data_IF_196002919129
#
_entry.id   IF_196002919129
#
_cell.length_a   1.000
_cell.length_b   1.000
_cell.length_c   1.000
_cell.angle_alpha   90.00
_cell.angle_beta   90.00
_cell.angle_gamma   90.00
#
_symmetry.space_group_name_H-M   'P 1'
#
loop_
_entity.id
_entity.type
_entity.pdbx_description
1 polymer ?
#
# COMPACT_ATOMS: atom_id res chain seq x y z
N UNK A 1 -16.46 3.76 31.19
CA UNK A 1 -16.25 3.32 30.25
C UNK A 1 -15.04 4.59 29.41
N UNK A 2 -13.62 4.48 29.30
CA UNK A 2 -12.85 4.81 28.77
C UNK A 2 -13.41 5.91 27.49
N UNK A 3 -13.15 6.98 27.50
CA UNK A 3 -13.35 7.57 26.55
C UNK A 3 -12.46 7.19 25.43
N UNK A 4 -12.98 6.89 24.14
CA UNK A 4 -11.83 6.77 23.28
C UNK A 4 -11.01 7.85 22.93
N UNK A 5 -10.07 8.46 23.18
CA UNK A 5 -9.17 9.57 23.10
C UNK A 5 -9.38 10.10 21.51
N UNK A 6 -10.41 11.65 20.86
CA UNK A 6 -10.31 11.55 19.84
C UNK A 6 -9.00 12.20 19.04
N UNK A 7 -7.91 12.14 19.79
CA UNK A 7 -6.17 12.46 19.63
C UNK A 7 -5.75 11.99 20.32
N UNK A 8 -4.70 10.94 19.95
CA UNK A 8 -3.88 9.38 19.66
C UNK A 8 -2.61 9.91 19.55
N UNK A 9 -2.21 10.18 20.71
CA UNK A 9 -0.52 10.91 20.23
C UNK A 9 -0.26 9.99 19.34
N UNK A 10 1.34 10.88 18.49
CA UNK A 10 1.93 10.46 17.30
C UNK A 10 0.71 9.56 16.00
N UNK A 11 -0.43 10.29 16.51
CA UNK A 11 -0.92 9.82 14.80
C UNK A 11 -0.87 10.68 13.55
N UNK A 12 -0.21 12.10 13.95
CA UNK A 12 0.74 12.93 12.58
C UNK A 12 1.67 11.93 11.92
N UNK A 13 2.24 10.80 12.87
CA UNK A 13 3.46 9.69 11.77
C UNK A 13 2.73 9.04 11.04
N UNK A 14 1.34 8.97 11.18
CA UNK A 14 0.89 7.40 10.08
C UNK A 14 -0.15 8.77 9.51
N UNK A 15 1.18 9.15 8.36
CA UNK A 15 0.50 9.61 6.71
C UNK A 15 -0.34 9.35 6.06
N UNK A 16 -1.02 9.58 5.63
CA UNK A 16 -1.93 9.53 4.31
C UNK A 16 -1.45 9.06 3.15
N UNK A 17 -1.73 8.07 2.72
CA UNK A 17 -0.74 7.45 1.51
C UNK A 17 -1.07 7.93 0.37
N UNK A 18 0.10 8.27 -0.48
CA UNK A 18 0.10 8.75 -2.01
C UNK A 18 -0.33 8.11 -2.90
N UNK A 19 -0.99 8.47 -4.04
CA UNK A 19 -1.54 7.92 -4.93
C UNK A 19 -1.33 8.96 -6.29
N UNK A 20 -0.80 8.41 -6.96
CA UNK A 20 -0.27 8.89 -8.60
C UNK A 20 -1.33 9.45 -9.57
N UNK A 21 -2.39 7.97 -9.29
CA UNK A 21 -3.67 7.97 -10.12
C UNK A 21 -4.95 8.93 -8.82
N UNK A 22 -6.00 9.33 -9.59
CA UNK A 22 -7.31 9.36 -8.41
C UNK A 22 -8.11 8.49 -8.11
N UNK A 23 -8.52 8.40 -6.86
CA UNK A 23 -8.85 7.02 -6.44
C UNK A 23 -10.63 7.24 -7.10
N UNK A 24 -11.34 6.18 -6.43
CA UNK A 24 -12.58 6.20 -6.83
C UNK A 24 -13.40 7.30 -5.61
N UNK A 25 -12.79 7.37 -4.26
CA UNK A 25 -13.24 8.31 -3.50
C UNK A 25 -13.15 9.98 -3.65
N UNK A 26 -12.07 9.69 -4.65
CA UNK A 26 -11.81 11.61 -4.94
C UNK A 26 -12.75 11.66 -6.26
N UNK A 27 -13.13 10.60 -6.88
CA UNK A 27 -13.42 10.99 -8.29
C UNK A 27 -15.30 10.93 -7.73
N UNK A 28 -15.97 10.22 -7.05
CA UNK A 28 -16.66 9.96 -6.58
C UNK A 28 -17.32 10.79 -5.01
N UNK A 29 -16.89 12.05 -4.52
CA UNK A 29 -17.00 11.67 -3.09
C UNK A 29 -18.39 11.69 -2.32
N UNK A 30 -19.13 12.32 -3.15
CA UNK A 30 -20.55 11.93 -2.20
C UNK A 30 -21.59 10.63 -2.24
N UNK A 31 -20.58 9.61 -2.87
CA UNK A 31 -21.07 8.13 -2.58
C UNK A 31 -20.34 7.40 -1.63
N UNK A 32 -19.13 8.32 -1.43
CA UNK A 32 -18.83 7.67 0.29
C UNK A 32 -18.89 8.36 1.43
N UNK A 33 -19.49 9.69 1.17
CA UNK A 33 -20.02 10.86 2.51
C UNK A 33 -21.03 10.48 3.08
N UNK A 34 -21.12 8.98 3.47
CA UNK A 34 -22.18 8.75 3.97
C UNK A 34 -22.71 8.76 5.72
N UNK A 35 -23.80 9.03 6.28
CA UNK A 35 -23.37 9.22 8.12
C UNK A 35 -24.37 7.76 8.31
N UNK A 36 -24.02 7.40 9.07
CA UNK A 36 -24.26 6.53 10.45
C UNK A 36 -25.83 5.90 10.14
N UNK A 37 -26.87 7.14 9.87
CA UNK A 37 -28.30 6.72 9.70
C UNK A 37 -28.85 6.69 8.45
N UNK A 38 -29.02 5.23 8.06
CA UNK A 38 -29.21 4.79 6.49
C UNK A 38 -30.64 4.96 6.53
N UNK A 39 -31.45 5.48 5.34
CA UNK A 39 -32.09 4.96 4.30
C UNK A 39 -31.75 4.26 3.26
N UNK A 40 -32.31 2.93 2.58
CA UNK A 40 -32.20 2.22 1.71
C UNK A 40 -31.50 2.38 0.71
N UNK A 41 -31.81 3.81 0.35
CA UNK A 41 -31.08 4.40 -0.47
C UNK A 41 -29.27 4.59 -0.42
N UNK A 42 -29.10 5.33 0.80
CA UNK A 42 -27.63 5.15 1.94
C UNK A 42 -27.25 4.00 2.12
N UNK A 43 -27.66 2.76 2.02
CA UNK A 43 -27.14 1.22 2.67
C UNK A 43 -26.90 0.71 1.14
N UNK A 44 -27.19 1.26 -0.44
CA UNK A 44 -26.97 1.20 -1.43
C UNK A 44 -25.87 1.52 -2.03
N UNK A 45 -25.58 2.78 -1.56
CA UNK A 45 -24.32 3.75 -2.01
C UNK A 45 -23.40 3.13 -1.09
N UNK A 46 -23.26 2.64 0.39
CA UNK A 46 -22.40 2.26 1.26
C UNK A 46 -21.77 0.91 0.76
N UNK A 47 -22.99 0.06 0.33
CA UNK A 47 -22.26 -0.82 -0.37
C UNK A 47 -21.19 -1.13 -1.80
N UNK A 48 -21.63 0.03 -2.41
CA UNK A 48 -21.08 0.51 -3.53
C UNK A 48 -19.61 0.88 -3.31
N UNK A 49 -19.86 1.47 -2.01
CA UNK A 49 -18.75 2.22 -2.12
C UNK A 49 -17.72 1.90 -1.63
N UNK A 50 -18.20 0.43 -0.68
CA UNK A 50 -17.13 -0.33 -0.04
C UNK A 50 -16.32 -1.28 -1.18
N UNK A 51 -17.37 -1.42 -2.12
CA UNK A 51 -17.18 -2.60 -3.48
C UNK A 51 -15.51 -1.67 -4.18
N UNK A 52 -15.97 -0.50 -4.25
CA UNK A 52 -14.82 0.44 -4.95
C UNK A 52 -13.49 0.37 -4.28
N UNK A 53 -14.09 0.85 -3.25
CA UNK A 53 -12.81 0.88 -2.18
C UNK A 53 -11.87 -0.76 -1.85
N UNK A 54 -12.41 -1.18 -2.00
CA UNK A 54 -11.78 -2.94 -2.23
C UNK A 54 -10.75 -3.61 -2.80
N UNK A 55 -10.93 -3.20 -4.20
CA UNK A 55 -9.54 -3.02 -5.24
C UNK A 55 -9.11 -1.84 -4.76
N UNK A 56 -8.68 -0.71 -4.12
CA UNK A 56 -7.76 0.31 -3.57
C UNK A 56 -6.74 -0.01 -3.70
N UNK A 57 -5.57 0.36 -4.45
CA UNK A 57 -4.17 -0.09 -3.96
C UNK A 57 -3.70 1.08 -2.54
N UNK A 58 -4.06 1.43 -2.39
CA UNK A 58 -3.99 2.36 -1.19
C UNK A 58 -4.96 2.12 0.42
N UNK A 59 -5.99 0.96 -0.10
CA UNK A 59 -6.33 0.56 1.08
C UNK A 59 -6.35 0.16 2.59
N UNK A 60 -4.88 -0.08 2.27
CA UNK A 60 -4.24 -0.62 3.75
C UNK A 60 -3.50 0.42 3.94
N UNK A 61 -2.99 1.07 3.48
CA UNK A 61 -2.51 2.26 4.37
C UNK A 61 -3.67 3.72 4.87
N UNK A 62 -4.42 3.38 3.81
CA UNK A 62 -5.99 4.47 4.18
C UNK A 62 -6.68 3.69 5.17
N UNK A 63 -6.55 3.06 5.58
CA UNK A 63 -7.26 2.21 6.65
C UNK A 63 -6.81 3.36 8.13
N UNK A 64 -5.33 2.29 7.98
CA UNK A 64 -4.70 2.57 8.83
C UNK A 64 -4.50 4.29 9.07
N UNK A 65 -4.77 4.94 8.51
CA UNK A 65 -4.73 6.80 8.81
C UNK A 65 -5.78 6.79 9.49
N UNK A 66 -7.04 6.01 8.94
CA UNK A 66 -8.39 6.36 9.52
C UNK A 66 -8.93 6.14 10.68
N UNK A 67 -8.01 4.88 11.31
CA UNK A 67 -8.27 4.41 12.67
C UNK A 67 -7.43 5.64 12.82
N UNK A 68 -6.24 5.86 12.81
CA UNK A 68 -5.59 6.69 13.99
C UNK A 68 -6.30 8.12 13.83
N UNK A 69 -6.71 8.81 13.32
CA UNK A 69 -7.13 10.16 12.96
C UNK A 69 -8.49 10.37 12.99
N UNK A 70 -9.56 9.54 13.91
CA UNK A 70 -10.80 9.38 13.84
C UNK A 70 -11.59 10.40 14.24
N UNK A 71 -11.12 11.98 14.50
CA UNK A 71 -11.94 13.46 14.20
C UNK A 71 -12.18 13.35 12.87
N UNK A 72 -10.97 13.06 11.80
CA UNK A 72 -10.97 13.25 10.30
C UNK A 72 -11.59 12.36 10.13
N UNK A 73 -11.74 11.12 9.94
CA UNK A 73 -12.11 9.90 9.52
C UNK A 73 -13.52 9.66 10.19
N UNK A 74 -13.95 10.79 10.75
CA UNK A 74 -15.28 10.13 11.48
C UNK A 74 -16.52 9.95 10.74
N UNK A 75 -16.68 10.39 9.80
CA UNK A 75 -18.21 10.26 8.77
C UNK A 75 -17.24 9.02 7.72
N UNK A 76 -18.45 8.65 6.43
CA UNK A 76 -18.32 8.16 5.78
C UNK A 76 -17.23 6.55 5.16
N UNK A 77 -16.98 5.91 4.34
CA UNK A 77 -16.72 4.96 3.84
C UNK A 77 -15.38 4.96 3.82
N UNK A 78 -14.04 4.43 4.47
CA UNK A 78 -12.83 4.22 4.51
C UNK A 78 -12.21 3.09 4.11
N UNK A 79 -11.59 2.77 3.25
CA UNK A 79 -10.89 1.14 3.02
C UNK A 79 -12.04 0.08 3.32
N UNK A 80 -13.33 0.22 3.19
CA UNK A 80 -13.98 -0.76 2.67
C UNK A 80 -14.94 -0.81 4.21
N UNK A 81 -14.27 0.51 5.30
CA UNK A 81 -15.00 0.70 6.40
C UNK A 81 -16.13 1.44 6.93
N UNK A 82 -17.02 1.31 7.40
CA UNK A 82 -17.82 2.34 7.64
C UNK A 82 -17.28 2.78 9.47
N UNK A 83 -18.09 4.18 9.73
CA UNK A 83 -17.32 4.88 10.61
C UNK A 83 -17.54 3.92 11.98
N UNK A 84 -18.82 2.85 11.90
CA UNK A 84 -18.90 1.92 13.34
C UNK A 84 -18.11 1.00 13.73
N UNK A 85 -17.88 0.47 12.20
CA UNK A 85 -16.80 -0.83 11.93
C UNK A 85 -15.52 -0.11 12.14
N UNK A 86 -15.04 1.16 12.28
CA UNK A 86 -13.69 1.75 12.76
C UNK A 86 -13.84 1.67 14.29
N UNK A 87 -14.46 2.19 14.94
CA UNK A 87 -14.73 2.08 16.27
C UNK A 87 -14.69 0.86 16.73
N UNK A 88 -15.22 0.04 16.23
CA UNK A 88 -14.77 -1.77 16.73
C UNK A 88 -13.65 -1.94 16.31
N UNK A 89 -12.80 -1.41 15.12
CA UNK A 89 -11.42 -1.91 14.77
C UNK A 89 -10.71 -1.16 16.31
N UNK A 90 -11.00 -0.01 16.18
CA UNK A 90 -9.78 1.07 17.42
C UNK A 90 -9.93 0.41 18.73
N UNK A 91 -11.37 -0.47 19.20
CA UNK A 91 -11.14 -0.87 20.40
C UNK A 91 -10.41 -2.63 20.32
N UNK A 92 -10.49 -3.07 19.54
CA UNK A 92 -9.39 -4.64 19.35
C UNK A 92 -8.41 -4.26 19.33
N UNK A 93 -7.53 -2.75 18.51
CA UNK A 93 -6.29 -2.44 18.67
C UNK A 93 -6.22 -1.83 19.89
N UNK A 94 -6.82 -0.79 20.53
CA UNK A 94 -6.86 -0.82 21.98
C UNK A 94 -6.52 -1.98 22.64
N UNK A 95 -7.18 -3.01 22.66
CA UNK A 95 -7.07 -4.37 23.11
C UNK A 95 -5.96 -5.13 23.58
N UNK A 96 -5.65 -4.96 22.40
CA UNK A 96 -4.09 -5.92 21.53
C UNK A 96 -3.08 -5.23 21.88
N UNK A 97 -3.03 -3.83 21.47
CA UNK A 97 -1.48 -3.23 21.51
C UNK A 97 -1.58 -2.43 22.54
N UNK A 98 -2.87 -1.82 23.55
CA UNK A 98 -2.78 -1.02 24.23
C UNK A 98 -2.86 0.48 23.90
N UNK A 99 -3.71 1.19 25.24
CA UNK A 99 -4.49 2.59 24.35
C UNK A 99 -3.32 3.26 23.77
N UNK A 100 -2.29 3.69 23.67
CA UNK A 100 -1.21 3.97 23.12
C UNK A 100 -1.19 3.08 21.25
N UNK A 101 -2.11 2.30 21.20
CA UNK A 101 -1.55 1.90 20.24
C UNK A 101 -1.43 2.23 18.65
N UNK A 102 -1.93 3.82 18.65
CA UNK A 102 -0.89 4.56 17.39
C UNK A 102 -0.20 4.87 17.18
N UNK A 103 0.85 5.18 18.69
CA UNK A 103 2.05 5.13 18.66
C UNK A 103 3.06 4.13 17.80
N UNK A 104 2.35 2.50 18.47
CA UNK A 104 2.77 0.83 17.49
C UNK A 104 2.76 1.11 16.56
N UNK A 105 1.83 1.74 16.33
CA UNK A 105 1.81 1.42 14.82
C UNK A 105 2.24 2.72 13.88
N UNK A 106 2.20 3.67 14.59
CA UNK A 106 3.73 4.78 13.62
C UNK A 106 5.02 4.38 13.59
N UNK A 107 5.42 3.73 15.09
CA UNK A 107 6.60 3.12 15.26
C UNK A 107 6.77 1.63 13.90
N UNK A 108 6.27 1.26 13.50
CA UNK A 108 6.38 0.27 12.86
C UNK A 108 6.26 0.79 11.37
N UNK A 109 5.69 1.43 11.13
CA UNK A 109 5.20 2.26 9.83
C UNK A 109 7.09 2.68 9.38
N UNK A 110 7.47 3.81 10.35
CA UNK A 110 8.53 4.13 10.36
C UNK A 110 9.97 3.24 10.21
N UNK A 111 9.92 2.07 11.26
CA UNK A 111 10.97 0.82 10.57
C UNK A 111 10.95 0.39 9.31
N UNK A 112 9.68 0.23 8.28
CA UNK A 112 9.28 -0.07 7.05
C UNK A 112 10.06 0.71 6.21
N UNK A 113 9.83 2.46 6.38
CA UNK A 113 9.71 3.21 5.63
C UNK A 113 11.42 3.06 5.60
N UNK A 114 12.13 3.35 6.87
CA UNK A 114 13.97 3.14 6.94
C UNK A 114 14.13 1.82 6.32
N UNK A 115 13.51 0.78 5.99
CA UNK A 115 13.94 -0.48 5.76
C UNK A 115 13.69 -0.54 4.12
N UNK A 116 13.03 0.28 3.47
CA UNK A 116 12.70 0.29 1.77
C UNK A 116 13.71 1.30 1.66
N UNK A 117 14.30 2.57 2.58
CA UNK A 117 15.36 3.24 2.05
C UNK A 117 16.79 3.01 2.20
N UNK A 118 16.81 1.91 3.05
CA UNK A 118 17.74 1.43 3.67
C UNK A 118 18.07 0.24 2.17
N UNK A 119 17.39 -0.45 1.59
CA UNK A 119 17.29 -1.42 0.81
C UNK A 119 17.40 -0.83 -0.71
N UNK A 120 16.80 0.66 -0.84
CA UNK A 120 17.67 1.46 -2.25
C UNK A 120 19.07 1.56 -2.05
N UNK A 121 19.61 2.01 -0.91
CA UNK A 121 21.18 2.17 -0.82
C UNK A 121 22.38 1.44 -0.74
N UNK A 122 21.31 -0.07 0.03
CA UNK A 122 21.97 -1.03 0.26
C UNK A 122 23.35 -1.80 -0.90
N UNK A 123 24.26 -1.85 -0.72
CA UNK A 123 25.36 -2.39 -1.64
C UNK A 123 24.54 -3.44 -2.07
N UNK A 124 25.08 -4.08 -3.35
CA UNK A 124 24.80 -5.22 -3.83
C UNK A 124 25.86 -6.18 -3.05
N UNK A 125 25.33 -7.60 -2.57
CA UNK A 125 25.96 -8.51 -2.16
C UNK A 125 27.21 -8.91 -2.97
N UNK A 126 28.62 -9.20 -2.64
CA UNK A 126 29.69 -10.09 -3.26
C UNK A 126 29.07 -10.86 -4.76
N UNK A 127 28.34 -11.92 -4.96
CA UNK A 127 27.99 -12.38 -6.00
C UNK A 127 27.34 -11.53 -7.01
N UNK A 128 25.98 -10.96 -6.45
CA UNK A 128 25.85 -9.36 -7.40
C UNK A 128 26.71 -8.38 -7.84
N UNK A 129 27.58 -7.87 -7.06
CA UNK A 129 28.54 -7.41 -7.73
C UNK A 129 29.43 -7.74 -8.49
N UNK A 130 29.77 -9.06 -8.54
CA UNK A 130 30.64 -9.86 -9.25
C UNK A 130 29.45 -9.95 -10.48
N UNK A 131 28.35 -10.16 -10.37
CA UNK A 131 27.38 -10.78 -11.88
C UNK A 131 27.46 -9.54 -12.54
N UNK A 132 27.27 -7.92 -11.98
CA UNK A 132 27.03 -6.83 -12.90
C UNK A 132 28.46 -6.29 -13.19
N UNK A 133 29.79 -7.22 -12.91
CA UNK A 133 30.75 -6.74 -13.46
C UNK A 133 31.58 -7.70 -14.55
N UNK A 134 30.59 -8.42 -14.26
CA UNK A 134 30.88 -9.72 -15.84
C UNK A 134 30.00 -9.21 -16.57
N UNK A 135 28.39 -8.94 -16.58
CA UNK A 135 27.85 -8.57 -17.23
C UNK A 135 28.92 -7.28 -18.25
N UNK A 136 29.18 -6.18 -16.93
CA UNK A 136 30.17 -4.93 -17.53
C UNK A 136 31.28 -5.51 -18.83
N UNK A 137 31.77 -6.99 -18.47
CA UNK A 137 33.14 -7.00 -19.19
C UNK A 137 32.78 -7.73 -20.50
N UNK A 138 31.31 -8.50 -20.48
CA UNK A 138 30.62 -9.37 -21.62
C UNK A 138 30.22 -8.19 -22.65
N UNK A 139 29.25 -7.16 -22.32
CA UNK A 139 27.98 -6.92 -22.66
C UNK A 139 28.42 -5.06 -23.04
N UNK A 140 29.56 -4.75 -22.06
CA UNK A 140 29.62 -3.29 -21.66
C UNK A 140 28.82 -2.78 -21.23
N UNK A 141 28.88 -1.33 -20.72
CA UNK A 141 28.42 -0.81 -19.43
C UNK A 141 26.74 -0.35 -19.85
N UNK A 142 26.04 -0.50 -19.57
CA UNK A 142 24.48 -0.23 -19.18
C UNK A 142 23.92 1.20 -19.70
N UNK A 143 23.15 1.04 -20.90
CA UNK A 143 22.80 2.16 -22.06
C UNK A 143 22.62 2.86 -20.92
N UNK A 144 22.61 4.38 -20.46
CA UNK A 144 21.70 5.52 -19.78
C UNK A 144 20.09 5.56 -20.11
N UNK A 145 19.77 5.39 -21.55
CA UNK A 145 18.68 5.30 -22.12
C UNK A 145 18.17 3.93 -22.71
N UNK A 146 18.24 2.85 -22.20
CA UNK A 146 17.86 1.65 -22.47
C UNK A 146 16.54 1.43 -24.22
N UNK A 147 17.37 1.21 -25.03
CA UNK A 147 16.16 0.88 -26.43
C UNK A 147 15.13 0.42 -25.80
N UNK A 148 13.55 1.06 -26.56
CA UNK A 148 12.39 0.52 -26.35
C UNK A 148 12.38 -0.89 -27.10
N UNK A 149 12.64 -2.21 -26.41
CA UNK A 149 11.79 -2.78 -27.27
C UNK A 149 10.66 -2.72 -28.10
N UNK A 150 9.95 -3.73 -29.51
CA UNK A 150 8.64 -3.91 -29.69
C UNK A 150 8.43 -4.89 -28.62
N UNK A 151 6.89 -5.56 -29.01
CA UNK A 151 6.40 -6.63 -28.11
C UNK A 151 6.95 -7.54 -28.44
N UNK A 152 6.94 -7.77 -29.88
CA UNK A 152 7.90 -8.75 -30.89
C UNK A 152 9.08 -9.06 -30.58
N UNK A 153 9.86 -8.36 -30.43
CA UNK A 153 10.97 -8.63 -29.83
C UNK A 153 11.26 -8.87 -28.43
N UNK A 154 10.50 -8.27 -27.64
CA UNK A 154 10.20 -8.86 -25.93
C UNK A 154 9.99 -10.01 -25.78
N UNK A 155 8.90 -10.53 -27.15
CA UNK A 155 8.47 -12.09 -26.70
C UNK A 155 9.37 -13.08 -27.37
N UNK A 156 10.24 -12.70 -28.60
CA UNK A 156 11.72 -13.75 -28.77
C UNK A 156 12.38 -13.66 -27.61
N UNK A 157 12.72 -12.67 -26.66
CA UNK A 157 13.49 -12.58 -25.58
C UNK A 157 12.98 -13.50 -24.57
N UNK A 158 11.57 -13.65 -24.47
CA UNK A 158 11.08 -14.11 -23.28
C UNK A 158 11.58 -15.67 -23.71
N UNK A 159 11.07 -16.17 -24.98
CA UNK A 159 10.96 -17.51 -25.25
C UNK A 159 12.64 -18.05 -25.12
N UNK A 160 13.90 -17.11 -25.84
CA UNK A 160 15.16 -17.88 -25.89
C UNK A 160 15.57 -17.95 -24.40
N UNK A 161 15.47 -17.19 -23.46
CA UNK A 161 15.58 -17.22 -22.23
C UNK A 161 14.70 -18.11 -21.79
N UNK A 162 13.17 -18.87 -21.92
CA UNK A 162 12.85 -19.62 -21.12
C UNK A 162 13.07 -21.21 -21.48
N UNK A 163 13.79 -20.87 -22.69
CA UNK A 163 14.47 -22.43 -23.85
C UNK A 163 16.15 -22.30 -23.11
N UNK A 164 16.81 -21.45 -22.89
CA UNK A 164 18.02 -21.64 -22.14
C UNK A 164 17.87 -22.32 -20.66
N UNK A 165 16.67 -21.79 -20.36
CA UNK A 165 16.36 -22.31 -18.85
C UNK A 165 15.87 -24.08 -18.64
N UNK A 166 15.33 -24.41 -19.98
CA UNK A 166 14.25 -25.14 -19.83
C UNK A 166 15.88 -26.49 -20.12
N UNK A 167 16.83 -26.20 -20.80
CA UNK A 167 18.00 -27.17 -21.08
C UNK A 167 19.08 -27.22 -19.83
N UNK A 168 19.08 -26.24 -19.52
CA UNK A 168 19.54 -26.71 -18.07
C UNK A 168 19.65 -27.33 -17.09
N UNK A 169 17.73 -27.47 -17.33
CA UNK A 169 17.36 -28.62 -16.58
C UNK A 169 17.25 -29.94 -16.40
N UNK A 170 17.56 -29.77 -18.14
CA UNK A 170 17.63 -31.43 -18.63
C UNK A 170 18.88 -32.22 -18.46
N UNK A 171 19.74 -31.52 -18.41
CA UNK A 171 21.38 -31.73 -17.70
C UNK A 171 22.09 -31.22 -16.97
#
# INVERSE_FOLDING_TARGET
MPGLRSDLPDSDRITFPYTATPTACQRQPTLFSHEATSTPAAQADIEQAKQLCSGCPIAAGCLKWALAHASEARLGVWASTTARQRIQLRWRLADRLGTDWATVVADREDRRRAQRLAARYTPLIVHQARIVRLDRDLNGPLPRRPRRLTRDEQQRNVHRLLTGVQARKAG
#
